data_IF_309676404847
#
_entry.id   IF_309676404847
#
_cell.length_a   1.000
_cell.length_b   1.000
_cell.length_c   1.000
_cell.angle_alpha   90.00
_cell.angle_beta   90.00
_cell.angle_gamma   90.00
#
_symmetry.space_group_name_H-M   'P 1'
#
loop_
_entity.id
_entity.type
_entity.pdbx_description
1 polymer ?
#
# COMPACT_ATOMS: atom_id res chain seq x y z
N UNK A 1 -5.28 -27.73 64.74
CA UNK A 1 -5.62 -27.37 63.17
C UNK A 1 -4.19 -27.38 62.74
N UNK A 2 -3.90 -28.06 61.73
CA UNK A 2 -2.36 -28.47 61.79
C UNK A 2 -2.49 -26.79 60.52
N UNK A 3 -1.77 -25.77 61.09
CA UNK A 3 -0.85 -25.29 60.39
C UNK A 3 -0.63 -25.76 58.67
N UNK A 4 -2.11 -25.17 57.77
CA UNK A 4 -0.99 -25.32 56.84
C UNK A 4 -0.35 -24.59 56.14
N UNK A 5 0.98 -24.87 56.19
CA UNK A 5 2.08 -24.18 55.78
C UNK A 5 2.01 -23.54 54.73
N UNK A 6 1.41 -22.39 54.42
CA UNK A 6 1.55 -22.25 52.14
C UNK A 6 2.94 -22.14 52.05
N UNK A 7 3.29 -22.72 51.14
CA UNK A 7 4.21 -22.62 50.33
C UNK A 7 4.60 -21.31 49.54
N UNK A 8 4.83 -20.24 50.53
CA UNK A 8 5.12 -18.89 49.90
C UNK A 8 6.27 -18.96 48.77
N UNK A 9 7.33 -19.82 49.02
CA UNK A 9 8.48 -20.24 48.08
C UNK A 9 8.16 -20.14 46.69
N UNK A 10 7.50 -21.39 46.54
CA UNK A 10 7.30 -21.93 45.24
C UNK A 10 6.18 -20.75 44.37
N UNK A 11 5.28 -20.10 45.24
CA UNK A 11 4.63 -19.36 44.79
C UNK A 11 4.75 -18.13 44.27
N UNK A 12 6.24 -17.44 45.17
CA UNK A 12 6.91 -16.39 44.54
C UNK A 12 8.09 -16.46 43.23
N UNK A 13 8.22 -18.06 43.03
CA UNK A 13 8.87 -18.87 41.81
C UNK A 13 7.76 -18.71 40.63
N UNK A 14 6.72 -18.77 40.91
CA UNK A 14 5.66 -19.24 39.78
C UNK A 14 5.14 -17.63 39.89
N UNK A 15 5.28 -16.54 40.67
CA UNK A 15 4.97 -15.08 39.98
C UNK A 15 5.66 -14.80 39.25
N UNK A 16 7.69 -15.07 39.46
CA UNK A 16 8.62 -14.87 38.83
C UNK A 16 8.42 -15.35 36.90
N UNK A 17 8.23 -16.73 37.41
CA UNK A 17 8.09 -17.29 35.51
C UNK A 17 7.17 -16.16 34.70
N UNK A 18 5.52 -16.23 35.70
CA UNK A 18 4.41 -15.52 34.86
C UNK A 18 5.18 -14.56 34.36
N UNK A 19 5.63 -13.32 35.40
CA UNK A 19 6.12 -12.07 34.97
C UNK A 19 6.77 -11.76 33.84
N UNK A 20 7.80 -12.84 33.67
CA UNK A 20 8.81 -13.11 32.64
C UNK A 20 8.35 -13.61 31.21
N UNK A 21 7.25 -14.22 31.38
CA UNK A 21 6.39 -14.59 30.34
C UNK A 21 5.67 -13.38 29.67
N UNK A 22 4.80 -12.60 30.80
CA UNK A 22 4.39 -11.59 30.58
C UNK A 22 4.71 -10.37 29.73
N UNK A 23 6.24 -9.88 30.42
CA UNK A 23 6.84 -8.91 29.79
C UNK A 23 7.50 -9.22 28.58
N UNK A 24 7.70 -10.70 28.34
CA UNK A 24 7.75 -10.89 26.78
C UNK A 24 6.82 -10.21 25.99
N UNK A 25 5.37 -10.80 26.13
CA UNK A 25 4.36 -10.58 25.46
C UNK A 25 4.35 -9.54 25.41
N UNK A 26 4.48 -8.35 26.41
CA UNK A 26 4.40 -6.95 26.61
C UNK A 26 5.05 -6.22 25.51
N UNK A 27 6.26 -6.62 25.21
CA UNK A 27 7.09 -6.08 24.65
C UNK A 27 6.93 -6.48 23.01
N UNK A 28 6.62 -7.59 23.16
CA UNK A 28 6.13 -8.22 21.61
C UNK A 28 4.52 -6.90 20.73
N UNK A 29 3.92 -7.37 21.68
CA UNK A 29 3.16 -6.52 21.39
C UNK A 29 2.81 -4.88 21.30
N UNK A 30 4.07 -4.08 22.03
CA UNK A 30 4.09 -2.88 22.22
C UNK A 30 5.30 -2.38 21.04
N UNK A 31 5.57 -3.26 20.59
CA UNK A 31 7.26 -3.01 20.25
C UNK A 31 6.63 -3.72 18.36
N UNK A 32 6.76 -5.07 18.65
CA UNK A 32 6.99 -5.68 17.04
C UNK A 32 5.50 -6.06 16.21
N UNK A 33 4.52 -5.96 16.98
CA UNK A 33 3.41 -6.35 16.42
C UNK A 33 2.75 -4.15 16.11
N UNK A 34 2.83 -3.55 16.99
CA UNK A 34 2.54 -2.33 16.56
C UNK A 34 3.89 -1.68 15.04
N UNK A 35 4.76 -2.27 14.92
CA UNK A 35 5.97 -1.69 13.88
C UNK A 35 5.68 -2.69 12.92
N UNK A 36 5.23 -3.86 12.57
CA UNK A 36 4.49 -4.54 11.91
C UNK A 36 3.37 -4.05 11.37
N UNK A 37 2.38 -3.24 12.27
CA UNK A 37 0.91 -2.43 11.72
C UNK A 37 0.95 -1.13 11.37
N UNK A 38 2.20 -0.73 11.73
CA UNK A 38 2.60 0.62 11.02
C UNK A 38 3.38 0.27 9.52
N UNK A 39 4.16 -0.34 9.39
CA UNK A 39 4.51 -1.10 8.21
C UNK A 39 3.51 -1.56 6.86
N UNK A 40 2.66 -2.28 7.78
CA UNK A 40 1.44 -2.73 6.91
C UNK A 40 0.35 -1.35 6.44
N UNK A 41 0.29 -0.54 7.15
CA UNK A 41 -0.60 0.75 7.24
C UNK A 41 -0.22 1.48 5.80
N UNK A 42 1.23 1.73 6.16
CA UNK A 42 2.06 2.40 5.07
C UNK A 42 2.50 2.24 3.87
N UNK A 43 2.08 0.32 3.53
CA UNK A 43 2.50 -0.29 2.15
C UNK A 43 0.74 -0.08 1.60
N UNK A 44 -0.51 -0.15 2.37
CA UNK A 44 -1.71 0.20 1.55
C UNK A 44 -1.69 1.82 1.80
N UNK A 45 -1.18 2.81 2.16
CA UNK A 45 -0.83 4.10 1.83
C UNK A 45 -0.96 4.09 0.36
N UNK A 46 0.75 3.75 -0.03
CA UNK A 46 1.39 3.83 -1.10
C UNK A 46 0.01 3.29 -1.95
N UNK A 47 -0.44 1.85 -1.94
CA UNK A 47 -0.96 1.25 -2.70
C UNK A 47 -2.43 1.84 -3.13
N UNK A 48 -3.07 2.80 -1.86
CA UNK A 48 -4.11 3.56 -2.25
C UNK A 48 -3.88 5.06 -3.04
N UNK A 49 -2.57 5.35 -2.56
CA UNK A 49 -1.96 6.78 -3.38
C UNK A 49 -1.94 6.59 -4.92
N UNK A 50 -0.77 5.26 -5.20
CA UNK A 50 -0.72 4.65 -6.70
C UNK A 50 -2.31 4.64 -7.37
N UNK A 51 -2.88 3.43 -6.79
CA UNK A 51 -4.61 3.66 -7.30
C UNK A 51 -5.17 4.84 -7.71
N UNK A 52 -5.53 5.79 -6.74
CA UNK A 52 -5.91 7.24 -6.83
C UNK A 52 -4.83 8.06 -7.78
N UNK A 53 -3.63 7.75 -8.49
CA UNK A 53 -2.58 8.32 -9.31
C UNK A 53 -3.15 8.00 -10.84
N UNK A 54 -3.64 6.79 -10.70
CA UNK A 54 -3.72 6.03 -11.54
C UNK A 54 -5.35 6.00 -12.32
N UNK A 55 -5.87 6.39 -11.39
CA UNK A 55 -7.90 6.78 -11.61
C UNK A 55 -7.59 7.75 -12.14
N UNK A 56 -6.68 8.92 -11.77
CA UNK A 56 -7.00 10.54 -12.15
C UNK A 56 -6.52 10.30 -13.69
N UNK A 57 -5.21 9.65 -13.83
CA UNK A 57 -4.52 9.51 -15.20
C UNK A 57 -5.37 9.06 -16.13
N UNK A 58 -6.18 7.90 -16.10
CA UNK A 58 -7.11 7.35 -16.72
C UNK A 58 -8.40 8.36 -17.06
N UNK A 59 -8.86 8.98 -16.17
CA UNK A 59 -10.22 9.68 -16.44
C UNK A 59 -9.80 10.93 -16.80
N UNK A 60 -8.79 11.07 -16.97
CA UNK A 60 -8.06 12.76 -17.75
C UNK A 60 -8.43 11.77 -18.95
N UNK A 61 -7.64 10.91 -19.99
CA UNK A 61 -7.14 10.48 -20.68
C UNK A 61 -8.89 9.78 -21.02
N UNK A 62 -9.29 9.41 -21.01
CA UNK A 62 -10.09 8.21 -21.37
C UNK A 62 -11.82 9.28 -20.99
N UNK A 63 -12.21 10.20 -20.00
CA UNK A 63 -12.98 11.19 -19.89
C UNK A 63 -14.60 11.04 -20.59
N UNK A 64 -14.59 11.30 -22.20
CA UNK A 64 -15.02 11.09 -23.25
C UNK A 64 -15.69 9.78 -23.13
N UNK A 65 -14.94 8.74 -23.42
CA UNK A 65 -15.27 7.53 -23.40
C UNK A 65 -15.87 6.86 -22.33
N UNK A 66 -15.82 7.17 -21.04
CA UNK A 66 -16.27 7.10 -20.07
C UNK A 66 -17.43 7.60 -19.91
N UNK A 67 -18.04 9.31 -20.38
CA UNK A 67 -19.06 9.64 -20.04
C UNK A 67 -20.06 9.17 -21.51
N UNK A 68 -19.54 8.63 -22.59
CA UNK A 68 -20.27 8.51 -23.38
C UNK A 68 -20.99 6.71 -22.70
N UNK A 69 -19.82 6.37 -22.31
CA UNK A 69 -20.84 5.08 -21.71
C UNK A 69 -21.73 4.93 -20.72
N UNK A 70 -22.76 4.04 -20.70
CA UNK A 70 -23.79 3.99 -19.69
C UNK A 70 -23.35 4.08 -18.63
N UNK A 71 -24.31 4.47 -17.65
CA UNK A 71 -24.92 4.56 -16.50
C UNK A 71 -24.22 3.61 -15.40
N UNK A 72 -24.18 2.57 -15.65
CA UNK A 72 -23.39 1.49 -15.16
C UNK A 72 -21.93 1.31 -15.48
N UNK A 73 -21.32 2.32 -16.80
CA UNK A 73 -19.95 1.79 -16.26
C UNK A 73 -19.26 3.67 -15.26
N UNK A 74 -20.10 4.51 -15.74
CA UNK A 74 -20.01 5.60 -14.68
C UNK A 74 -19.90 5.29 -13.36
N UNK A 75 -21.00 4.84 -12.78
CA UNK A 75 -21.34 4.22 -11.67
C UNK A 75 -20.20 3.40 -11.18
N UNK A 76 -19.69 2.51 -11.67
CA UNK A 76 -18.59 1.50 -11.36
C UNK A 76 -17.27 2.27 -10.95
N UNK A 77 -16.89 3.43 -12.15
CA UNK A 77 -15.73 4.77 -11.89
C UNK A 77 -16.01 4.78 -10.59
N UNK A 78 -17.07 6.13 -10.31
CA UNK A 78 -17.01 6.58 -9.27
C UNK A 78 -17.22 5.98 -7.94
N UNK A 79 -17.77 4.79 -7.83
CA UNK A 79 -17.39 3.60 -6.71
C UNK A 79 -16.00 3.46 -6.66
N UNK A 80 -15.49 2.70 -7.67
CA UNK A 80 -13.54 2.54 -7.27
C UNK A 80 -12.96 3.82 -6.97
N UNK A 81 -13.67 4.89 -7.49
CA UNK A 81 -12.67 6.01 -7.14
C UNK A 81 -13.03 6.47 -5.24
N UNK A 82 -14.31 6.52 -5.21
CA UNK A 82 -14.53 6.65 -3.51
C UNK A 82 -14.47 5.53 -2.67
N UNK A 83 -14.26 4.79 -3.17
CA UNK A 83 -13.52 3.16 -2.22
C UNK A 83 -12.30 3.45 -1.83
N UNK A 84 -11.27 3.81 -3.11
CA UNK A 84 -10.21 4.16 -2.87
C UNK A 84 -9.79 5.47 -1.89
N UNK A 85 -10.65 6.44 -1.88
CA UNK A 85 -10.55 8.02 -1.22
C UNK A 85 -10.74 7.19 0.06
N UNK A 86 -11.70 6.44 0.53
CA UNK A 86 -11.97 6.29 1.67
C UNK A 86 -10.96 5.13 2.22
N UNK A 87 -10.13 4.15 2.14
CA UNK A 87 -9.37 3.22 1.75
C UNK A 87 -8.18 4.13 2.21
N UNK A 88 -7.73 5.54 1.48
CA UNK A 88 -6.96 6.36 1.85
C UNK A 88 -6.49 7.10 2.96
N UNK A 89 -8.24 7.94 3.45
CA UNK A 89 -8.26 7.97 4.33
C UNK A 89 -7.86 7.25 5.84
N UNK A 90 -8.64 5.67 5.24
CA UNK A 90 -9.16 4.82 6.70
C UNK A 90 -7.50 4.47 6.88
N UNK A 91 -6.39 4.13 6.07
CA UNK A 91 -5.05 3.99 6.33
C UNK A 91 -4.22 5.08 6.94
N UNK A 92 -4.75 6.83 6.88
CA UNK A 92 -4.28 7.83 7.53
C UNK A 92 -4.20 7.61 8.73
N UNK A 93 -5.99 7.31 9.47
CA UNK A 93 -6.73 7.63 9.75
C UNK A 93 -6.31 6.32 11.16
N UNK A 94 -5.72 4.81 10.83
CA UNK A 94 -5.14 3.84 11.44
C UNK A 94 -3.86 3.56 11.69
N UNK A 95 -3.04 4.81 11.02
CA UNK A 95 -1.52 4.77 11.54
C UNK A 95 -1.57 5.60 12.84
N UNK A 96 -1.90 6.30 13.53
CA UNK A 96 -1.62 6.38 14.87
C UNK A 96 -2.21 5.66 15.61
N UNK A 97 -1.83 5.16 16.91
CA UNK A 97 -2.20 4.57 17.80
C UNK A 97 -3.05 5.48 18.64
N UNK A 98 -3.90 5.67 18.38
CA UNK A 98 -5.00 6.63 19.19
C UNK A 98 -5.10 5.64 20.49
N UNK A 99 -5.21 6.47 21.11
CA UNK A 99 -5.25 6.37 23.15
C UNK A 99 -3.96 5.78 23.05
N UNK A 100 -2.97 5.78 22.26
CA UNK A 100 -1.25 5.36 22.99
C UNK A 100 -1.74 3.51 23.50
N UNK A 101 -0.12 3.59 23.31
CA UNK A 101 -0.30 2.50 24.52
C UNK A 101 0.39 2.71 26.00
N UNK A 102 -0.22 1.56 26.29
CA UNK A 102 0.10 1.58 28.19
C UNK A 102 1.79 1.19 28.59
N UNK A 103 1.95 1.90 29.27
CA UNK A 103 3.18 1.83 29.86
C UNK A 103 2.75 1.06 31.20
N UNK A 104 4.18 0.11 31.63
CA UNK A 104 4.10 -0.46 32.74
C UNK A 104 4.19 0.41 33.82
N UNK A 105 5.41 1.63 33.34
CA UNK A 105 5.00 2.18 34.70
C UNK A 105 4.30 3.13 34.13
N UNK A 106 3.13 4.10 35.44
CA UNK A 106 2.54 5.54 35.22
C UNK A 106 3.70 6.53 34.83
N UNK A 107 4.92 6.68 35.25
CA UNK A 107 5.33 7.64 35.54
C UNK A 107 6.48 7.37 35.11
N UNK A 108 7.46 6.48 36.01
CA UNK A 108 8.75 6.13 35.97
C UNK A 108 9.20 4.65 36.58
N UNK A 109 10.37 3.88 36.12
CA UNK A 109 10.57 2.91 36.89
C UNK A 109 10.66 2.89 38.18
N UNK A 110 11.46 4.70 38.64
CA UNK A 110 11.45 4.85 40.03
C UNK A 110 10.04 4.41 41.41
N UNK A 111 9.09 4.43 40.46
CA UNK A 111 7.76 4.02 41.06
C UNK A 111 7.80 2.52 41.90
N UNK A 112 8.51 1.97 41.61
CA UNK A 112 8.18 0.62 42.16
C UNK A 112 9.71 0.50 42.88
N UNK A 113 10.48 1.29 43.07
CA UNK A 113 11.92 1.46 43.77
C UNK A 113 10.63 2.29 44.96
N UNK A 114 10.35 3.02 44.97
CA UNK A 114 9.37 4.08 45.86
C UNK A 114 8.24 3.26 46.77
N UNK A 115 7.90 2.32 45.84
CA UNK A 115 7.14 1.42 46.28
C UNK A 115 7.12 0.54 47.24
N UNK A 116 8.41 -0.23 46.74
CA UNK A 116 9.28 -1.54 47.69
C UNK A 116 9.87 -0.76 48.84
N UNK A 117 10.47 0.77 48.95
CA UNK A 117 11.23 1.28 49.91
C UNK A 117 10.00 1.61 50.65
N UNK A 118 8.75 1.93 50.53
CA UNK A 118 7.91 2.59 51.70
C UNK A 118 7.01 1.21 52.53
N UNK A 119 6.60 0.20 51.34
CA UNK A 119 6.42 -0.91 52.26
C UNK A 119 7.56 -2.04 53.19
N UNK A 120 8.90 -1.01 52.99
CA UNK A 120 9.75 -1.62 53.71
C UNK A 120 9.90 -0.85 55.38
N UNK A 121 9.88 0.54 54.94
CA UNK A 121 9.41 1.51 55.73
C UNK A 121 8.52 1.31 56.76
N UNK A 122 7.27 0.85 56.08
CA UNK A 122 5.74 0.44 56.58
C UNK A 122 6.09 -0.83 57.48
N UNK A 123 7.45 -1.49 57.91
CA UNK A 123 7.35 -3.13 58.14
C UNK A 123 6.39 -3.89 57.41
N UNK A 124 5.82 -3.99 56.30
CA UNK A 124 4.93 -5.03 55.78
C UNK A 124 5.58 -6.46 55.89
N UNK A 125 4.75 -7.57 55.82
CA UNK A 125 5.39 -8.73 55.99
C UNK A 125 4.71 -9.04 54.04
N UNK A 126 5.92 -9.96 53.88
CA UNK A 126 5.87 -10.39 52.71
C UNK A 126 6.18 -9.53 51.07
N UNK A 127 6.84 -8.61 51.51
CA UNK A 127 7.20 -7.53 50.71
C UNK A 127 7.74 -8.12 49.55
N UNK A 128 8.41 -8.94 49.25
CA UNK A 128 8.57 -9.80 47.74
C UNK A 128 8.01 -9.94 46.95
N UNK A 129 6.70 -10.98 47.57
CA UNK A 129 5.56 -11.50 47.10
C UNK A 129 4.53 -10.20 46.51
N UNK A 130 4.45 -9.09 47.49
CA UNK A 130 3.22 -7.87 47.57
C UNK A 130 3.95 -6.98 46.60
N UNK A 131 5.22 -6.61 46.07
CA UNK A 131 5.40 -6.03 45.00
C UNK A 131 5.93 -7.24 43.79
N UNK A 132 5.45 -8.20 43.40
CA UNK A 132 5.62 -9.36 42.25
C UNK A 132 4.50 -9.17 42.32
N UNK A 133 3.25 -9.52 42.74
CA UNK A 133 1.71 -9.40 42.52
C UNK A 133 1.13 -8.41 41.99
N UNK A 134 1.92 -7.05 42.61
CA UNK A 134 1.63 -5.50 42.07
C UNK A 134 2.09 -5.75 40.81
N UNK A 135 3.15 -5.67 40.38
CA UNK A 135 4.10 -5.95 39.09
C UNK A 135 3.60 -6.54 38.24
N UNK A 136 3.10 -7.82 38.53
CA UNK A 136 2.81 -8.77 37.41
C UNK A 136 0.89 -8.05 37.29
N UNK A 137 0.40 -8.02 37.76
CA UNK A 137 -0.78 -7.08 37.83
C UNK A 137 -1.07 -5.76 36.51
N UNK A 138 0.11 -5.06 36.93
CA UNK A 138 0.59 -3.45 36.01
C UNK A 138 1.28 -4.42 34.66
N UNK A 139 1.75 -5.02 34.47
CA UNK A 139 2.07 -5.69 33.03
C UNK A 139 0.99 -6.31 32.46
N UNK A 140 0.21 -7.29 33.51
CA UNK A 140 -1.13 -7.91 32.84
C UNK A 140 -2.20 -6.57 32.49
N UNK A 141 -2.58 -5.74 33.59
CA UNK A 141 -3.39 -4.62 32.49
C UNK A 141 -2.76 -3.69 31.49
N UNK A 142 -1.41 -3.67 31.18
CA UNK A 142 -0.95 -3.14 30.16
C UNK A 142 -1.16 -3.53 28.77
N UNK A 143 -0.65 -5.37 29.50
CA UNK A 143 -0.22 -5.95 27.69
C UNK A 143 -1.65 -6.11 27.40
N UNK A 144 -2.68 -6.34 28.60
CA UNK A 144 -4.18 -6.25 27.69
C UNK A 144 -4.88 -5.34 27.49
N UNK A 145 -4.55 -4.01 27.66
CA UNK A 145 -4.83 -3.21 27.24
C UNK A 145 -4.18 -2.63 25.60
N UNK A 146 -2.79 -3.09 25.37
CA UNK A 146 -2.08 -3.07 24.06
C UNK A 146 -2.17 -4.02 23.32
N UNK A 147 -2.55 -5.34 23.37
CA UNK A 147 -3.11 -6.39 22.96
C UNK A 147 -5.00 -5.73 22.07
N UNK A 148 -5.61 -5.48 22.96
CA UNK A 148 -6.55 -4.82 22.28
C UNK A 148 -6.28 -3.50 21.30
N UNK A 149 -5.66 -2.66 21.78
CA UNK A 149 -5.28 -1.39 20.98
C UNK A 149 -4.61 -2.31 19.75
N UNK A 150 -3.51 -2.66 19.63
CA UNK A 150 -3.73 -3.80 18.25
C UNK A 150 -4.82 -4.55 17.64
N UNK A 151 -5.57 -4.64 18.13
CA UNK A 151 -6.80 -5.70 17.54
C UNK A 151 -7.63 -4.50 16.74
N UNK A 152 -7.74 -3.56 17.48
CA UNK A 152 -8.72 -2.68 16.57
C UNK A 152 -7.98 -2.36 15.84
N UNK A 153 -6.68 -1.63 15.44
CA UNK A 153 -6.00 -1.35 14.51
C UNK A 153 -6.18 -2.36 13.54
N UNK A 154 -5.68 -3.50 13.84
CA UNK A 154 -5.47 -4.77 13.22
C UNK A 154 -7.18 -4.84 12.30
N UNK A 155 -8.11 -4.62 12.96
CA UNK A 155 -9.51 -4.60 11.99
C UNK A 155 -9.53 -3.78 11.48
N UNK A 156 -8.97 -2.64 11.42
CA UNK A 156 -9.01 -1.38 10.69
C UNK A 156 -8.35 -1.79 8.76
N UNK A 157 -7.23 -1.98 9.27
CA UNK A 157 -6.43 -2.46 8.44
C UNK A 157 -6.81 -3.59 7.27
N UNK A 158 -7.56 -4.88 7.59
CA UNK A 158 -8.37 -5.81 7.31
C UNK A 158 -9.54 -5.24 6.68
N UNK A 159 -9.87 -4.26 7.16
CA UNK A 159 -11.29 -3.33 6.18
C UNK A 159 -11.05 -2.61 4.94
N UNK A 160 -10.01 -2.31 5.83
CA UNK A 160 -8.83 -0.72 4.74
C UNK A 160 -8.40 -1.68 3.22
N UNK A 161 -7.52 -3.18 3.56
CA UNK A 161 -7.05 -3.66 2.47
C UNK A 161 -9.18 -4.16 1.40
N UNK A 162 -9.81 -5.12 2.02
CA UNK A 162 -10.78 -5.35 1.24
C UNK A 162 -11.71 -4.04 0.83
N UNK A 163 -11.15 -3.11 1.24
CA UNK A 163 -12.35 -1.82 0.33
C UNK A 163 -11.38 -1.20 -0.86
N UNK A 164 -9.44 -1.91 -0.69
CA UNK A 164 -8.86 -1.46 -2.45
C UNK A 164 -8.96 -2.38 -2.81
N UNK A 165 -9.11 -3.92 -2.73
CA UNK A 165 -9.64 -5.07 -3.24
C UNK A 165 -10.64 -4.97 -4.27
N UNK A 166 -12.19 -4.49 -3.26
CA UNK A 166 -13.13 -3.96 -4.10
C UNK A 166 -12.88 -2.75 -5.11
N UNK A 167 -12.39 -1.87 -4.59
CA UNK A 167 -11.69 -0.53 -5.55
C UNK A 167 -11.48 -1.07 -7.16
N UNK A 168 -10.33 -2.20 -6.58
CA UNK A 168 -9.40 -2.16 -7.82
C UNK A 168 -10.11 -3.44 -8.96
N UNK A 169 -11.48 -4.10 -8.13
CA UNK A 169 -11.78 -5.06 -8.92
C UNK A 169 -12.46 -3.94 -9.65
N UNK A 170 -13.74 -3.19 -9.59
CA UNK A 170 -14.49 -2.30 -10.24
C UNK A 170 -13.62 -1.56 -11.03
N UNK A 171 -12.80 -1.03 -11.05
CA UNK A 171 -11.70 -0.48 -11.72
C UNK A 171 -11.49 -1.44 -13.19
N UNK A 172 -11.27 -2.65 -13.20
CA UNK A 172 -11.21 -4.07 -13.74
C UNK A 172 -12.23 -3.95 -14.73
N UNK A 173 -13.46 -4.46 -13.91
CA UNK A 173 -14.40 -4.52 -14.86
C UNK A 173 -15.08 -3.15 -15.30
N UNK A 174 -14.81 -2.42 -15.21
CA UNK A 174 -14.95 -1.22 -16.21
C UNK A 174 -13.98 -0.61 -17.19
N UNK A 175 -12.75 -1.10 -16.98
CA UNK A 175 -11.92 -1.01 -18.08
C UNK A 175 -11.76 -2.44 -19.09
N UNK A 176 -12.80 -3.68 -18.63
CA UNK A 176 -13.09 -4.47 -19.29
C UNK A 176 -14.09 -3.78 -20.32
N UNK A 177 -15.61 -3.55 -19.68
CA UNK A 177 -16.52 -3.28 -20.22
C UNK A 177 -16.45 -1.90 -21.39
N UNK A 178 -15.62 -1.09 -20.57
CA UNK A 178 -15.09 0.09 -22.07
C UNK A 178 -14.43 -0.72 -23.49
N UNK A 179 -13.98 -1.46 -23.04
CA UNK A 179 -12.78 -1.80 -24.17
C UNK A 179 -13.87 -2.99 -25.27
N UNK A 180 -15.15 -4.05 -24.67
CA UNK A 180 -15.97 -3.89 -25.62
C UNK A 180 -16.76 -3.21 -25.78
N UNK A 181 -16.95 -2.56 -25.01
CA UNK A 181 -17.89 -0.79 -25.86
C UNK A 181 -17.30 -0.39 -27.19
N UNK A 182 -16.53 -0.37 -27.12
CA UNK A 182 -15.04 0.46 -28.32
C UNK A 182 -14.88 -0.73 -28.83
N UNK A 183 -14.87 -2.15 -29.01
CA UNK A 183 -14.77 -3.13 -29.50
C UNK A 183 -16.24 -3.62 -30.77
N UNK A 184 -17.07 -3.62 -30.25
CA UNK A 184 -18.41 -3.31 -30.69
C UNK A 184 -19.12 -2.19 -31.48
N UNK A 185 -18.21 -0.96 -31.55
CA UNK A 185 -18.86 0.35 -32.05
C UNK A 185 -17.54 0.13 -33.80
N UNK A 186 -16.43 -0.60 -33.41
CA UNK A 186 -15.55 -0.62 -34.43
C UNK A 186 -16.15 -1.80 -35.38
N UNK A 187 -16.60 -2.95 -35.02
CA UNK A 187 -17.10 -3.69 -35.72
C UNK A 187 -18.15 -3.09 -36.77
N UNK A 188 -19.34 -2.38 -36.26
CA UNK A 188 -20.21 -2.13 -36.44
C UNK A 188 -19.81 -1.04 -37.84
N UNK A 189 -19.38 0.12 -37.25
CA UNK A 189 -19.17 0.96 -38.17
C UNK A 189 -17.80 0.72 -39.49
N UNK A 190 -17.04 -0.63 -39.22
CA UNK A 190 -16.59 -1.76 -40.53
C UNK A 190 -17.80 -2.14 -41.25
N UNK A 191 -18.93 -2.82 -40.98
CA UNK A 191 -19.55 -2.96 -41.24
C UNK A 191 -20.57 -2.21 -42.06
N UNK A 192 -20.75 -1.06 -41.33
CA UNK A 192 -22.01 0.09 -42.73
C UNK A 192 -20.67 0.68 -43.68
N UNK A 193 -19.34 0.67 -43.03
CA UNK A 193 -18.64 0.98 -44.53
C UNK A 193 -18.67 0.93 -45.53
N UNK A 194 -18.44 -1.06 -45.36
CA UNK A 194 -18.68 -2.09 -46.42
C UNK A 194 -20.32 -2.13 -46.89
N UNK A 195 -21.35 -2.21 -46.36
CA UNK A 195 -22.72 -2.07 -46.84
C UNK A 195 -22.82 -0.96 -47.88
N UNK A 196 -22.05 -0.11 -47.50
CA UNK A 196 -22.71 1.29 -48.09
C UNK A 196 -21.92 1.37 -49.83
N UNK A 197 -20.59 0.73 -49.58
CA UNK A 197 -19.79 0.79 -50.66
C UNK A 197 -20.36 -0.67 -52.05
N UNK A 198 -21.22 -1.76 -51.68
CA UNK A 198 -21.81 -2.57 -52.35
C UNK A 198 -22.87 -1.78 -52.85
N UNK A 199 -23.49 -0.75 -52.73
CA UNK A 199 -24.70 -0.21 -53.22
C UNK A 199 -24.42 0.80 -53.62
N UNK A 200 -22.98 1.05 -54.41
CA UNK A 200 -22.81 2.18 -54.91
C UNK A 200 -22.20 1.54 -56.55
N UNK A 201 -22.23 0.54 -56.59
CA UNK A 201 -21.64 -0.48 -57.92
C UNK A 201 -23.10 -1.08 -58.61
N UNK A 202 -22.82 -0.86 -59.96
CA UNK A 202 -24.26 -1.59 -60.94
C UNK A 202 -25.12 -0.61 -60.97
N UNK A 203 -25.82 0.37 -62.09
CA UNK A 203 -25.51 -0.41 -63.32
C UNK A 203 -25.73 1.07 -64.24
N UNK A 204 -25.20 1.67 -65.42
CA UNK A 204 -25.89 2.63 -66.31
C UNK A 204 -24.75 2.60 -67.23
N UNK A 205 -24.78 1.61 -68.48
CA UNK A 205 -24.02 1.85 -69.34
C UNK A 205 -23.83 2.68 -71.06
N UNK A 206 -23.10 3.23 -71.35
CA UNK A 206 -22.77 3.96 -72.80
C UNK A 206 -22.95 5.64 -72.89
N UNK A 207 -22.45 6.15 -73.45
CA UNK A 207 -21.46 6.45 -74.42
C UNK A 207 -20.45 7.58 -74.18
N UNK A 208 -19.38 6.83 -75.03
CA UNK A 208 -17.95 8.02 -75.71
C UNK A 208 -17.53 8.11 -76.61
N UNK A 209 -16.94 9.08 -77.52
CA UNK A 209 -16.53 10.00 -77.08
C UNK A 209 -16.36 11.07 -78.13
N UNK A 210 -16.19 12.34 -77.09
CA UNK A 210 -15.67 14.09 -77.96
C UNK A 210 -14.15 14.40 -78.04
N UNK A 211 -13.45 14.55 -78.94
CA UNK A 211 -12.16 15.13 -79.11
C UNK A 211 -11.85 16.38 -78.62
N UNK A 212 -10.20 16.70 -78.35
CA UNK A 212 -9.89 17.71 -77.86
C UNK A 212 -9.27 19.00 -78.62
N UNK A 213 -9.66 20.12 -78.43
CA UNK A 213 -7.86 20.73 -78.48
C UNK A 213 -7.23 21.05 -77.22
N UNK A 214 -5.96 20.90 -77.73
CA UNK A 214 -4.73 21.24 -76.67
C UNK A 214 -4.55 22.67 -76.35
N UNK A 215 -3.73 22.57 -74.74
CA UNK A 215 -2.62 23.56 -74.23
C UNK A 215 -3.46 24.36 -73.31
N UNK A 216 -2.87 24.81 -71.97
CA UNK A 216 -2.15 25.11 -71.92
C UNK A 216 -1.34 24.69 -70.55
N UNK A 217 0.14 24.83 -70.23
CA UNK A 217 0.14 24.13 -68.58
C UNK A 217 0.81 25.34 -68.69
N UNK A 218 0.61 25.53 -66.79
CA UNK A 218 1.56 26.30 -66.03
C UNK A 218 1.88 25.57 -64.76
N UNK A 219 3.14 25.09 -64.23
CA UNK A 219 4.23 25.28 -63.05
C UNK A 219 3.39 24.07 -62.06
N UNK A 220 4.19 22.91 -62.03
CA UNK A 220 4.63 22.42 -60.53
C UNK A 220 5.54 22.73 -60.07
N UNK A 221 5.68 22.89 -58.51
CA UNK A 221 7.18 23.10 -57.96
C UNK A 221 7.99 22.26 -57.84
N UNK A 222 9.65 22.21 -58.43
CA UNK A 222 10.39 20.83 -57.94
C UNK A 222 10.23 20.45 -56.68
N UNK A 223 10.78 18.98 -56.89
CA UNK A 223 11.12 18.62 -55.57
C UNK A 223 12.53 19.09 -54.62
N UNK A 224 12.60 19.75 -53.77
CA UNK A 224 13.38 19.98 -52.82
C UNK A 224 14.69 18.67 -52.98
N UNK A 225 15.36 18.62 -53.62
CA UNK A 225 16.74 17.72 -53.72
C UNK A 225 17.27 17.21 -51.92
N UNK A 226 18.05 16.70 -51.77
CA UNK A 226 18.49 16.21 -50.69
C UNK A 226 19.20 17.25 -50.03
N UNK A 227 19.34 17.94 -48.96
CA UNK A 227 20.08 18.85 -48.29
C UNK A 227 21.30 18.15 -47.14
N UNK A 228 22.83 17.89 -47.52
CA UNK A 228 23.16 18.17 -46.70
C UNK A 228 23.29 16.21 -45.57
N UNK A 229 24.48 16.14 -46.00
CA UNK A 229 25.13 14.84 -45.23
C UNK A 229 25.90 15.60 -44.22
N UNK A 230 25.26 15.57 -43.26
CA UNK A 230 26.29 16.21 -41.74
C UNK A 230 25.46 15.79 -40.65
N UNK A 231 25.59 14.53 -39.74
CA UNK A 231 25.23 13.98 -38.54
C UNK A 231 24.40 14.86 -37.44
N UNK A 232 23.37 14.72 -37.25
CA UNK A 232 22.57 15.52 -36.33
C UNK A 232 23.44 15.51 -34.96
N UNK A 233 24.10 16.14 -34.78
CA UNK A 233 24.38 16.03 -33.08
C UNK A 233 23.22 16.24 -31.98
N UNK A 234 23.00 15.11 -31.76
CA UNK A 234 21.73 14.95 -30.86
C UNK A 234 22.15 14.83 -28.96
N UNK A 235 22.79 15.58 -28.92
CA UNK A 235 22.84 15.62 -27.26
C UNK A 235 21.58 15.51 -26.50
N UNK A 236 21.42 14.12 -26.03
CA UNK A 236 20.14 13.64 -25.16
C UNK A 236 20.79 14.48 -23.83
N UNK A 237 20.06 15.39 -22.79
CA UNK A 237 19.92 15.42 -21.75
C UNK A 237 19.53 13.81 -20.91
N UNK A 238 20.35 13.24 -21.33
CA UNK A 238 20.72 11.70 -20.37
C UNK A 238 21.57 12.52 -19.08
N UNK A 239 21.16 12.68 -18.32
CA UNK A 239 21.50 12.82 -16.59
C UNK A 239 22.32 11.81 -16.61
N UNK A 240 23.89 11.60 -16.38
CA UNK A 240 24.67 10.41 -16.08
C UNK A 240 24.50 10.00 -14.32
N UNK A 241 24.48 8.95 -13.96
CA UNK A 241 24.33 8.40 -12.80
C UNK A 241 25.66 8.72 -12.18
N UNK A 242 25.89 9.26 -11.06
CA UNK A 242 26.91 9.75 -10.57
C UNK A 242 28.23 8.42 -10.24
N UNK A 243 29.18 8.67 -10.37
CA UNK A 243 30.13 7.61 -10.62
C UNK A 243 30.41 7.99 -9.27
N UNK A 244 30.08 7.11 -8.19
CA UNK A 244 30.22 7.28 -6.63
C UNK A 244 31.34 6.13 -6.64
N UNK A 245 32.64 5.98 -6.74
CA UNK A 245 33.53 4.50 -5.91
C UNK A 245 33.02 4.24 -4.85
N UNK A 246 32.32 2.93 -4.83
CA UNK A 246 32.02 2.00 -3.91
C UNK A 246 33.57 1.66 -3.92
N UNK A 247 34.36 2.21 -2.65
CA UNK A 247 35.32 1.51 -1.43
C UNK A 247 34.68 -0.03 -0.75
N UNK A 248 34.94 -1.12 -1.01
CA UNK A 248 35.04 -2.76 -0.64
C UNK A 248 35.58 -2.35 0.12
N UNK A 249 35.63 -2.19 1.49
CA UNK A 249 36.33 -2.38 2.93
C UNK A 249 35.95 -3.46 3.42
N UNK A 250 36.94 -4.73 2.17
CA UNK A 250 37.07 -6.14 3.22
C UNK A 250 37.56 -6.38 4.51
N UNK A 251 36.92 -6.22 5.55
CA UNK A 251 37.76 -6.34 6.74
C UNK A 251 37.59 -8.14 7.12
N UNK A 252 38.90 -8.60 6.75
CA UNK A 252 39.33 -9.75 6.59
C UNK A 252 40.12 -10.10 8.08
N UNK A 253 39.47 -10.67 8.85
CA UNK A 253 40.55 -11.11 10.64
C UNK A 253 39.90 -12.73 10.24
N UNK A 254 40.67 -13.37 10.03
CA UNK A 254 40.94 -14.95 10.62
C UNK A 254 40.58 -14.48 11.78
N UNK A 255 40.12 -15.59 12.78
CA UNK A 255 40.50 -17.18 12.82
C UNK A 255 41.00 -17.77 13.69
N UNK A 256 40.74 -18.76 14.45
CA UNK A 256 40.91 -19.28 15.79
C UNK A 256 39.66 -20.12 16.41
N UNK A 257 39.45 -21.33 15.50
CA UNK A 257 38.80 -22.77 16.37
C UNK A 257 40.45 -22.75 17.49
N UNK A 258 39.77 -23.39 18.96
CA UNK A 258 39.90 -24.78 19.18
C UNK A 258 39.13 -24.79 20.07
N UNK A 259 39.44 -26.55 20.01
CA UNK A 259 38.97 -27.53 21.00
C UNK A 259 38.74 -27.81 21.81
N UNK A 260 38.33 -28.48 22.54
CA UNK A 260 38.11 -29.02 24.15
C UNK A 260 39.14 -28.98 24.95
N UNK A 261 38.44 -29.62 26.13
CA UNK A 261 38.82 -30.33 27.21
C UNK A 261 37.18 -29.99 28.20
#
# INVERSE_FOLDING_TARGET
MPETDFNYDDYAKSLEKILTMTEKDYWAQYIDVNRHQVNVAKTYLWVAAALLGAYAALYSQYKNAVLSSGVLVISLVVISILSAVTAFGLCLYAIPARKGYKSIAEVSWGEFSEQAHSMLSEKRKNLYISVLTKLADRVDISTYHNVRTNEKRAKLLRITSWILIISFFFSIISAITLSFSKLDISITTKKEVIMNNDNNTTSNPSEAPQNQPTADKPDVPKPAGPIGTLPPNYTTHAEEPPKGTIRVTEGLEKGGETKKE
#
